data_IF_832015996876
#
_entry.id   IF_832015996876
#
_cell.length_a   1.000
_cell.length_b   1.000
_cell.length_c   1.000
_cell.angle_alpha   90.00
_cell.angle_beta   90.00
_cell.angle_gamma   90.00
#
_symmetry.space_group_name_H-M   'P 1'
#
loop_
_entity.id
_entity.type
_entity.pdbx_description
1 polymer ?
#
# COMPACT_ATOMS: atom_id res chain seq x y z
N UNK A 1 -31.90 17.92 46.31
CA UNK A 1 -32.23 17.85 44.82
C UNK A 1 -32.23 19.20 44.28
N UNK A 2 -31.88 19.28 43.45
CA UNK A 2 -31.48 20.51 42.37
C UNK A 2 -30.07 20.66 42.06
N UNK A 3 -29.15 21.02 41.07
CA UNK A 3 -29.83 21.29 39.84
C UNK A 3 -28.65 20.94 38.78
N UNK A 4 -29.08 20.57 37.35
CA UNK A 4 -27.38 20.55 36.45
C UNK A 4 -27.55 22.35 35.93
N UNK A 5 -26.15 22.60 35.67
CA UNK A 5 -25.61 23.71 35.10
C UNK A 5 -24.29 23.40 35.12
N UNK A 6 -23.76 22.12 34.00
CA UNK A 6 -21.94 23.00 33.23
C UNK A 6 -22.14 24.36 32.94
N UNK A 7 -20.69 24.66 32.87
CA UNK A 7 -20.21 25.66 31.46
C UNK A 7 -19.40 26.72 32.63
N UNK A 8 -18.55 27.20 32.61
CA UNK A 8 -18.03 27.96 31.34
C UNK A 8 -16.25 27.11 30.77
N UNK A 9 -16.23 26.64 29.50
CA UNK A 9 -15.06 26.67 28.69
C UNK A 9 -14.81 28.12 28.36
N UNK A 10 -14.06 28.61 29.20
CA UNK A 10 -13.46 29.94 28.58
C UNK A 10 -11.97 29.66 28.74
N UNK A 11 -11.32 30.25 27.43
CA UNK A 11 -10.03 30.51 27.19
C UNK A 11 -9.09 30.59 27.39
N UNK A 12 -8.39 29.98 26.23
CA UNK A 12 -6.66 30.22 26.05
C UNK A 12 -6.00 29.04 26.14
N UNK A 13 -5.42 28.49 24.77
CA UNK A 13 -4.02 28.45 24.34
C UNK A 13 -2.71 27.12 24.57
N UNK A 14 -2.26 26.48 24.06
CA UNK A 14 -1.40 26.31 23.30
C UNK A 14 -0.36 25.10 22.56
N UNK A 15 -0.98 24.98 21.54
CA UNK A 15 0.02 23.92 20.75
C UNK A 15 -0.72 23.14 19.72
N UNK A 16 0.06 24.05 18.18
CA UNK A 16 -0.18 22.78 17.35
C UNK A 16 0.46 21.97 17.21
N UNK A 17 -0.20 20.69 18.00
CA UNK A 17 0.06 19.09 17.51
C UNK A 17 -0.47 19.16 16.04
N UNK A 18 0.22 19.64 15.44
CA UNK A 18 0.43 19.62 13.77
C UNK A 18 1.28 18.24 13.35
N UNK A 19 1.70 17.46 13.99
CA UNK A 19 2.32 16.13 13.17
C UNK A 19 1.20 15.80 12.34
N UNK A 20 0.69 16.30 10.96
CA UNK A 20 0.24 16.10 10.06
C UNK A 20 1.22 15.90 9.27
N UNK A 21 0.93 14.12 9.09
CA UNK A 21 1.72 13.49 7.65
C UNK A 21 0.89 13.52 6.93
N UNK A 22 1.35 14.53 5.73
CA UNK A 22 0.71 14.45 4.56
C UNK A 22 0.45 13.62 3.61
N UNK A 23 -0.57 12.66 3.87
CA UNK A 23 -0.87 11.73 3.47
C UNK A 23 -1.02 11.68 1.79
N UNK A 24 -1.75 12.88 0.96
CA UNK A 24 -2.14 13.66 -0.11
C UNK A 24 -0.50 13.89 -0.77
N UNK A 25 0.21 14.53 -0.06
CA UNK A 25 1.79 14.25 -0.82
C UNK A 25 2.58 13.08 -0.87
N UNK A 26 2.42 12.13 -0.11
CA UNK A 26 3.05 10.91 -0.16
C UNK A 26 2.20 9.86 -1.19
N UNK A 27 0.73 10.19 -1.30
CA UNK A 27 0.02 9.85 -2.45
C UNK A 27 0.61 9.75 -3.72
N UNK A 28 0.85 11.47 -4.00
CA UNK A 28 1.15 12.00 -5.30
C UNK A 28 2.77 11.55 -5.44
N UNK A 29 3.51 11.49 -4.70
CA UNK A 29 5.09 10.59 -5.17
C UNK A 29 4.43 9.31 -5.28
N UNK A 30 3.81 8.61 -4.45
CA UNK A 30 3.76 6.96 -5.31
C UNK A 30 2.93 7.19 -6.51
N UNK A 31 2.25 7.92 -6.36
CA UNK A 31 1.40 7.71 -7.81
C UNK A 31 2.42 8.33 -8.85
N UNK A 32 3.55 8.99 -8.86
CA UNK A 32 4.29 9.47 -9.74
C UNK A 32 5.32 8.23 -9.99
N UNK A 33 5.90 7.80 -8.84
CA UNK A 33 6.31 6.61 -9.35
C UNK A 33 6.03 5.48 -10.10
N UNK A 34 4.39 5.04 -9.65
CA UNK A 34 3.92 4.45 -9.96
C UNK A 34 3.66 4.26 -12.00
N UNK A 35 3.45 5.79 -12.46
CA UNK A 35 3.34 6.09 -13.11
C UNK A 35 4.42 6.05 -14.06
N UNK A 36 5.74 6.65 -13.72
CA UNK A 36 7.07 6.07 -13.96
C UNK A 36 7.58 4.41 -14.28
N UNK A 37 6.85 3.61 -13.52
CA UNK A 37 7.41 1.97 -13.55
C UNK A 37 6.03 1.75 -14.41
N UNK A 38 4.97 2.23 -14.61
CA UNK A 38 3.89 1.49 -15.03
C UNK A 38 4.17 0.76 -16.86
N UNK A 39 4.34 -0.12 -16.94
CA UNK A 39 4.44 -0.81 -18.27
C UNK A 39 3.52 -1.40 -18.44
N UNK A 40 3.41 -1.61 -19.68
CA UNK A 40 1.97 -2.67 -20.39
C UNK A 40 2.37 -4.00 -19.83
N UNK A 41 1.59 -5.01 -19.68
CA UNK A 41 1.22 -6.52 -19.31
C UNK A 41 1.84 -7.34 -20.38
N UNK A 42 1.91 -7.30 -21.79
CA UNK A 42 2.67 -7.33 -22.90
C UNK A 42 2.35 -6.40 -23.96
N UNK A 43 3.09 -6.50 -24.56
CA UNK A 43 2.55 -5.36 -26.05
C UNK A 43 1.84 -5.78 -26.52
N UNK A 44 0.83 -4.22 -26.74
CA UNK A 44 -0.50 -3.94 -27.36
C UNK A 44 -1.59 -4.54 -26.37
N UNK A 45 -1.13 -4.62 -24.67
CA UNK A 45 -2.22 -4.97 -23.92
C UNK A 45 -2.89 -3.52 -23.37
N UNK A 46 -4.32 -3.18 -23.21
CA UNK A 46 -4.27 -1.99 -22.02
C UNK A 46 -4.29 -2.46 -20.35
N UNK A 47 -4.23 -3.40 -19.99
CA UNK A 47 -4.10 -3.74 -18.80
C UNK A 47 -2.42 -3.33 -18.59
N UNK A 48 -1.88 -2.66 -17.59
CA UNK A 48 -0.56 -2.41 -17.03
C UNK A 48 -0.31 -3.70 -15.99
N UNK A 49 1.02 -3.91 -16.10
CA UNK A 49 1.84 -4.83 -14.97
C UNK A 49 1.72 -4.43 -13.56
N UNK A 50 1.49 -3.56 -13.13
CA UNK A 50 1.38 -3.01 -11.88
C UNK A 50 -0.20 -3.24 -11.15
N UNK A 51 -1.18 -2.89 -12.55
CA UNK A 51 -3.02 -3.11 -12.48
C UNK A 51 -3.02 -4.97 -11.77
N UNK A 52 -2.37 -5.68 -12.64
CA UNK A 52 -2.62 -7.43 -12.45
C UNK A 52 -1.78 -7.80 -11.37
N UNK A 53 -0.37 -6.80 -10.43
CA UNK A 53 0.22 -7.59 -9.92
C UNK A 53 -0.56 -7.00 -8.40
N UNK A 54 -1.27 -5.65 -8.84
CA UNK A 54 -1.96 -5.03 -7.55
C UNK A 54 -3.08 -5.70 -7.30
N UNK A 55 -3.83 -6.79 -8.41
CA UNK A 55 -4.93 -7.23 -8.14
C UNK A 55 -4.52 -8.54 -7.81
N UNK A 56 -3.76 -9.38 -8.03
CA UNK A 56 -2.57 -10.19 -7.24
C UNK A 56 -2.86 -10.64 -5.88
N UNK A 57 -2.07 -9.17 -5.30
CA UNK A 57 -1.70 -9.26 -4.11
C UNK A 57 -3.08 -9.08 -3.35
N UNK A 58 -4.16 -8.19 -3.76
CA UNK A 58 -5.31 -7.83 -2.85
C UNK A 58 -5.89 -9.43 -2.67
N UNK A 59 -5.81 -10.42 -3.85
CA UNK A 59 -6.98 -11.54 -4.06
C UNK A 59 -6.18 -12.36 -3.26
N UNK A 60 -4.26 -12.43 -2.65
CA UNK A 60 -3.32 -13.26 -2.06
C UNK A 60 -3.87 -12.67 -0.79
N UNK A 61 -4.22 -11.75 -0.25
CA UNK A 61 -4.32 -10.99 1.23
C UNK A 61 -5.58 -11.29 1.68
N UNK A 62 -6.90 -11.15 0.71
CA UNK A 62 -7.84 -11.75 1.05
C UNK A 62 -8.23 -13.14 1.36
N UNK A 63 -7.55 -14.06 0.40
CA UNK A 63 -7.67 -15.36 1.23
C UNK A 63 -6.96 -15.95 1.54
N UNK A 64 -5.78 -15.18 1.95
CA UNK A 64 -4.38 -15.40 3.06
C UNK A 64 -3.36 -16.45 2.66
N UNK A 65 -3.45 -16.27 0.87
CA UNK A 65 -3.01 -17.93 0.29
C UNK A 65 -1.62 -17.57 0.89
N UNK A 66 -0.89 -19.07 1.08
CA UNK A 66 0.11 -19.24 0.99
C UNK A 66 1.38 -19.37 -0.29
N UNK A 67 3.00 -18.63 0.00
CA UNK A 67 3.30 -18.47 -0.83
C UNK A 67 3.37 -19.19 -1.66
N UNK A 68 3.36 -20.72 -1.61
CA UNK A 68 3.55 -21.76 -2.79
C UNK A 68 2.50 -21.81 -3.43
N UNK A 69 1.25 -21.72 -3.01
CA UNK A 69 -0.23 -21.56 -4.04
C UNK A 69 -0.28 -20.59 -4.70
N UNK A 70 0.21 -19.03 -4.34
CA UNK A 70 0.49 -17.92 -5.20
C UNK A 70 1.93 -18.18 -6.31
N UNK A 71 2.50 -19.23 -5.78
CA UNK A 71 3.69 -19.12 -7.26
C UNK A 71 3.47 -20.27 -7.88
N UNK A 72 2.47 -21.37 -7.84
CA UNK A 72 1.16 -22.36 -8.36
C UNK A 72 0.73 -21.58 -9.77
N UNK A 73 -0.13 -20.50 -8.72
CA UNK A 73 -1.01 -19.58 -9.95
C UNK A 73 -0.46 -18.87 -10.76
N UNK A 74 0.44 -18.11 -10.19
CA UNK A 74 1.57 -17.14 -11.13
C UNK A 74 2.30 -17.71 -12.76
N UNK A 75 2.51 -19.26 -12.08
CA UNK A 75 3.29 -19.68 -13.27
C UNK A 75 1.96 -20.37 -14.22
N UNK A 76 1.14 -20.72 -13.24
CA UNK A 76 -0.17 -21.29 -14.55
C UNK A 76 -0.77 -19.88 -15.52
N UNK A 77 -0.82 -18.51 -14.88
CA UNK A 77 -0.94 -17.86 -15.33
C UNK A 77 0.31 -17.04 -16.64
N UNK A 78 1.48 -17.61 -15.97
CA UNK A 78 2.60 -17.25 -16.95
C UNK A 78 2.44 -17.97 -18.21
N UNK A 79 1.78 -19.26 -18.12
CA UNK A 79 1.84 -20.32 -19.34
C UNK A 79 0.72 -19.99 -20.45
N UNK A 80 -0.51 -18.97 -19.69
CA UNK A 80 -1.37 -18.65 -20.32
C UNK A 80 -1.45 -17.13 -20.97
N UNK A 81 -0.18 -16.91 -20.70
CA UNK A 81 -0.31 -15.50 -21.17
C UNK A 81 1.23 -15.91 -22.46
N UNK A 82 1.24 -14.27 -23.24
CA UNK A 82 1.90 -14.65 -24.27
C UNK A 82 3.14 -14.36 -23.73
N UNK A 83 4.31 -15.02 -24.48
CA UNK A 83 6.13 -14.89 -23.84
C UNK A 83 6.43 -13.76 -23.62
N UNK A 84 6.10 -13.19 -24.19
CA UNK A 84 6.56 -11.61 -23.88
C UNK A 84 5.62 -10.54 -23.06
N UNK A 85 5.33 -11.62 -21.91
CA UNK A 85 4.79 -10.91 -20.51
C UNK A 85 5.72 -10.67 -19.52
N UNK A 86 5.30 -9.25 -19.01
CA UNK A 86 6.23 -8.68 -17.80
C UNK A 86 5.70 -8.98 -16.17
N UNK A 87 4.66 -9.83 -16.46
CA UNK A 87 3.99 -10.06 -14.85
C UNK A 87 5.33 -11.05 -14.38
N UNK A 88 5.33 -10.70 -12.95
CA UNK A 88 6.12 -12.20 -12.05
C UNK A 88 5.57 -12.94 -12.04
N UNK A 89 6.33 -13.89 -12.18
CA UNK A 89 6.44 -15.54 -12.00
C UNK A 89 5.84 -16.12 -10.40
N UNK A 90 6.47 -15.02 -9.52
CA UNK A 90 6.34 -15.55 -7.95
C UNK A 90 6.41 -15.08 -7.60
N UNK A 91 5.86 -14.66 -6.16
CA UNK A 91 5.41 -14.47 -4.58
C UNK A 91 6.48 -12.62 -4.37
N UNK A 92 7.79 -13.81 -4.82
CA UNK A 92 9.02 -13.04 -3.94
C UNK A 92 9.49 -11.67 -5.53
N UNK A 93 9.37 -11.40 -6.65
CA UNK A 93 9.49 -10.54 -7.48
C UNK A 93 8.42 -10.06 -7.43
N UNK A 94 7.09 -10.39 -7.50
CA UNK A 94 5.60 -9.59 -6.90
C UNK A 94 5.98 -8.19 -5.74
N UNK A 95 6.71 -9.21 -4.38
CA UNK A 95 6.77 -8.33 -3.40
C UNK A 95 7.81 -7.34 -3.73
N UNK A 96 8.94 -7.59 -4.81
CA UNK A 96 10.41 -6.89 -4.42
C UNK A 96 9.49 -5.53 -5.37
N UNK A 97 8.82 -6.33 -6.66
CA UNK A 97 7.89 -4.68 -7.44
C UNK A 97 7.89 -4.22 -6.21
N UNK A 98 6.61 -4.00 -5.78
CA UNK A 98 5.63 -3.24 -4.85
C UNK A 98 6.70 -2.81 -4.05
N UNK A 99 7.83 -3.49 -3.45
CA UNK A 99 8.57 -2.26 -2.39
C UNK A 99 9.45 -1.69 -3.08
N UNK A 100 10.18 -1.86 -4.37
CA UNK A 100 10.35 -0.94 -5.18
C UNK A 100 9.47 0.25 -5.43
N UNK A 101 8.36 0.01 -5.78
CA UNK A 101 7.05 1.33 -5.92
C UNK A 101 6.62 1.69 -4.09
N UNK A 102 7.32 0.98 -3.51
CA UNK A 102 6.58 1.55 -1.95
C UNK A 102 7.85 2.72 -1.35
N UNK A 103 7.30 3.66 -1.28
CA UNK A 103 8.09 5.18 -0.49
C UNK A 103 8.38 4.28 0.62
N UNK A 104 9.70 4.90 0.95
CA UNK A 104 10.17 4.44 2.65
C UNK A 104 9.47 4.96 3.66
N UNK A 105 8.75 3.76 3.50
CA UNK A 105 7.80 4.20 5.46
C UNK A 105 8.19 3.76 6.20
N UNK A 106 8.54 5.68 6.77
CA UNK A 106 8.70 5.48 7.85
C UNK A 106 8.54 4.55 8.85
N UNK A 107 9.46 3.56 9.86
CA UNK A 107 8.28 2.98 10.65
C UNK A 107 8.66 3.44 11.77
N UNK A 108 7.32 3.80 12.12
CA UNK A 108 6.90 4.81 13.09
C UNK A 108 7.26 3.50 14.46
N UNK A 109 8.16 3.75 14.95
CA UNK A 109 8.71 2.84 16.24
C UNK A 109 7.53 3.25 17.31
N UNK A 110 6.08 3.29 17.17
CA UNK A 110 5.75 3.76 18.62
C UNK A 110 6.15 2.78 19.68
N UNK A 111 7.22 3.39 20.57
CA UNK A 111 8.28 3.71 21.70
C UNK A 111 6.71 3.06 22.73
N UNK A 112 6.72 2.12 23.28
CA UNK A 112 5.90 2.23 24.83
C UNK A 112 7.08 3.04 25.71
N UNK A 113 6.18 4.68 25.68
CA UNK A 113 6.68 5.15 26.94
C UNK A 113 5.14 5.46 27.35
N UNK A 114 4.53 4.47 27.73
CA UNK A 114 3.52 4.35 28.87
C UNK A 114 4.77 4.71 30.21
N UNK A 115 5.07 5.96 30.47
CA UNK A 115 5.45 6.30 31.58
C UNK A 115 4.78 6.45 33.20
N UNK A 116 4.58 5.31 33.95
CA UNK A 116 4.33 5.37 35.15
C UNK A 116 2.80 5.80 35.44
#
# INVERSE_FOLDING_TARGET
MGACSSFPIDGTEAGPSSYGFDVSRLSDQFFDVVRATDQPLYNGCDESQLSAVARLINIKAENNMSKRYYDQVSQGASDLLPRDHTLPSDYYNTKKLIRDLSLPVEKIHACKNGYM
#
